data_IF_661823849837
#
_entry.id   IF_661823849837
#
_cell.length_a   1.000
_cell.length_b   1.000
_cell.length_c   1.000
_cell.angle_alpha   90.00
_cell.angle_beta   90.00
_cell.angle_gamma   90.00
#
_symmetry.space_group_name_H-M   'P 1'
#
loop_
_entity.id
_entity.type
_entity.pdbx_description
1 polymer ?
#
# COMPACT_ATOMS: atom_id res chain seq x y z
N UNK A 1 -43.65 44.81 -57.38
CA UNK A 1 -42.14 44.47 -56.99
C UNK A 1 -42.45 43.94 -55.96
N UNK A 2 -42.37 43.03 -55.69
CA UNK A 2 -41.42 42.19 -54.08
C UNK A 2 -41.83 41.06 -54.18
N UNK A 3 -40.98 39.74 -54.84
CA UNK A 3 -41.01 38.47 -54.38
C UNK A 3 -39.72 38.35 -53.78
N UNK A 4 -39.87 36.90 -52.99
CA UNK A 4 -38.17 35.94 -52.80
C UNK A 4 -38.23 36.50 -51.19
N UNK A 5 -37.99 35.77 -50.14
CA UNK A 5 -37.76 34.19 -49.95
C UNK A 5 -37.77 33.35 -48.70
N UNK A 6 -37.88 32.31 -48.95
CA UNK A 6 -38.51 31.01 -48.11
C UNK A 6 -37.23 30.62 -47.52
N UNK A 7 -37.26 29.95 -46.49
CA UNK A 7 -37.29 28.79 -46.09
C UNK A 7 -35.16 28.36 -45.57
N UNK A 8 -34.72 27.94 -44.57
CA UNK A 8 -33.82 27.01 -44.23
C UNK A 8 -33.35 27.40 -42.57
N UNK A 9 -33.09 25.98 -42.42
CA UNK A 9 -32.62 25.37 -41.04
C UNK A 9 -33.39 24.77 -39.99
N UNK A 10 -33.46 23.84 -40.21
CA UNK A 10 -34.09 22.07 -39.34
C UNK A 10 -33.02 20.99 -39.46
N UNK A 11 -31.96 21.50 -39.45
CA UNK A 11 -30.69 20.27 -39.14
C UNK A 11 -29.84 20.10 -38.23
N UNK A 12 -29.97 20.19 -36.85
CA UNK A 12 -28.29 19.71 -36.13
C UNK A 12 -28.79 19.45 -34.42
N UNK A 13 -29.70 17.97 -34.51
CA UNK A 13 -29.66 17.84 -32.93
C UNK A 13 -29.17 16.01 -33.71
N UNK A 14 -29.48 15.08 -34.31
CA UNK A 14 -29.28 13.99 -34.42
C UNK A 14 -28.12 13.47 -34.41
N UNK A 15 -27.05 14.08 -34.68
CA UNK A 15 -25.81 13.71 -34.99
C UNK A 15 -24.83 13.13 -33.61
N UNK A 16 -25.11 14.38 -32.45
CA UNK A 16 -24.32 14.35 -31.21
C UNK A 16 -24.87 13.31 -30.21
N UNK A 17 -26.24 12.69 -30.75
CA UNK A 17 -26.81 11.51 -30.00
C UNK A 17 -26.40 10.22 -30.12
N UNK A 18 -25.56 9.64 -31.15
CA UNK A 18 -24.75 8.91 -31.43
C UNK A 18 -23.22 8.50 -31.02
N UNK A 19 -22.50 9.75 -31.18
CA UNK A 19 -21.22 10.00 -30.48
C UNK A 19 -21.35 9.45 -28.47
N UNK A 20 -22.65 9.48 -28.09
CA UNK A 20 -22.59 9.58 -26.40
C UNK A 20 -23.12 7.94 -26.65
N UNK A 21 -23.49 7.50 -27.22
CA UNK A 21 -23.72 6.14 -27.08
C UNK A 21 -22.53 5.14 -27.02
N UNK A 22 -21.79 5.37 -27.89
CA UNK A 22 -20.65 4.37 -28.54
C UNK A 22 -19.69 4.48 -27.55
N UNK A 23 -19.43 5.52 -26.59
CA UNK A 23 -18.30 5.83 -25.61
C UNK A 23 -18.69 5.18 -24.44
N UNK A 24 -20.09 5.29 -24.00
CA UNK A 24 -20.63 4.38 -22.78
C UNK A 24 -20.42 2.87 -22.76
N UNK A 25 -20.95 2.42 -24.08
CA UNK A 25 -20.27 0.75 -24.34
C UNK A 25 -19.02 0.59 -24.54
N UNK A 26 -18.03 1.22 -24.67
CA UNK A 26 -16.47 0.69 -24.68
C UNK A 26 -16.29 0.85 -23.02
N UNK A 27 -16.54 1.62 -22.18
CA UNK A 27 -16.26 1.35 -20.81
C UNK A 27 -16.66 0.35 -20.04
N UNK A 28 -17.90 -0.09 -20.39
CA UNK A 28 -18.39 -1.03 -19.51
C UNK A 28 -17.87 -2.58 -19.50
N UNK A 29 -17.37 -2.43 -21.17
CA UNK A 29 -16.57 -3.25 -21.76
C UNK A 29 -14.99 -3.69 -21.01
N UNK A 30 -14.39 -2.54 -21.45
CA UNK A 30 -13.43 -2.28 -20.39
C UNK A 30 -12.82 -2.34 -18.73
N UNK A 31 -14.21 -2.51 -18.09
CA UNK A 31 -14.10 -2.64 -16.85
C UNK A 31 -14.45 -4.37 -16.79
N UNK A 32 -14.69 -4.81 -17.39
CA UNK A 32 -15.57 -6.39 -17.19
C UNK A 32 -13.83 -6.93 -17.11
N UNK A 33 -13.02 -6.74 -18.72
CA UNK A 33 -12.01 -7.19 -18.95
C UNK A 33 -10.61 -6.89 -17.95
N UNK A 34 -10.82 -6.21 -17.06
CA UNK A 34 -10.05 -5.40 -16.39
C UNK A 34 -10.26 -6.91 -14.69
N UNK A 35 -11.60 -7.26 -14.26
CA UNK A 35 -12.22 -8.22 -13.51
C UNK A 35 -11.53 -9.05 -13.78
N UNK A 36 -11.73 -9.98 -14.91
CA UNK A 36 -10.73 -11.49 -15.77
C UNK A 36 -9.61 -11.43 -15.08
N UNK A 37 -9.06 -10.14 -15.57
CA UNK A 37 -7.32 -10.84 -15.64
C UNK A 37 -6.89 -10.16 -14.06
N UNK A 38 -7.71 -9.76 -13.27
CA UNK A 38 -7.40 -9.87 -11.57
C UNK A 38 -7.70 -11.02 -11.05
N UNK A 39 -8.98 -12.20 -11.77
CA UNK A 39 -9.19 -13.02 -11.06
C UNK A 39 -8.27 -14.69 -11.57
N UNK A 40 -7.61 -13.82 -13.09
CA UNK A 40 -6.61 -14.95 -13.43
C UNK A 40 -5.14 -15.57 -12.69
N UNK A 41 -5.50 -13.68 -12.54
CA UNK A 41 -3.50 -13.57 -11.54
C UNK A 41 -4.10 -14.46 -10.25
N UNK A 42 -5.05 -13.99 -9.44
CA UNK A 42 -5.25 -14.23 -8.41
C UNK A 42 -5.18 -15.96 -8.00
N UNK A 43 -5.76 -16.70 -9.47
CA UNK A 43 -5.86 -18.21 -9.53
C UNK A 43 -4.48 -18.88 -10.03
N UNK A 44 -3.65 -18.03 -10.49
CA UNK A 44 -2.29 -18.88 -11.02
C UNK A 44 -1.27 -18.49 -9.91
N UNK A 45 -1.52 -17.73 -8.63
CA UNK A 45 -0.63 -17.40 -7.36
C UNK A 45 -1.04 -18.58 -6.49
N UNK A 46 -2.57 -18.86 -6.60
CA UNK A 46 -2.98 -20.12 -5.50
C UNK A 46 -2.73 -21.15 -5.97
N UNK A 47 -2.46 -21.76 -7.60
CA UNK A 47 -1.64 -22.96 -7.94
C UNK A 47 -0.53 -22.99 -7.83
N UNK A 48 0.36 -21.97 -8.02
CA UNK A 48 1.85 -21.96 -7.67
C UNK A 48 2.19 -22.41 -5.81
N UNK A 49 1.21 -22.24 -5.25
CA UNK A 49 1.22 -22.39 -3.78
C UNK A 49 1.23 -23.76 -3.50
N UNK A 50 -0.31 -24.10 -4.56
CA UNK A 50 -0.30 -25.93 -3.70
C UNK A 50 1.17 -26.69 -4.19
N UNK A 51 1.93 -26.52 -5.59
CA UNK A 51 2.20 -27.72 -6.17
C UNK A 51 4.00 -27.67 -4.54
N UNK A 52 4.21 -26.70 -4.01
CA UNK A 52 5.34 -26.34 -2.83
C UNK A 52 5.09 -27.02 -1.85
N UNK A 53 3.37 -27.25 -1.47
CA UNK A 53 3.20 -28.17 -0.25
C UNK A 53 3.20 -29.37 -0.42
N UNK A 54 3.09 -30.53 -1.56
CA UNK A 54 2.88 -31.19 -2.16
C UNK A 54 4.21 -31.82 -1.93
N UNK A 55 5.25 -31.29 -2.37
CA UNK A 55 6.64 -31.40 -2.63
C UNK A 55 7.46 -31.74 -1.20
N UNK A 56 6.84 -31.37 0.14
CA UNK A 56 7.21 -31.35 1.53
C UNK A 56 6.95 -32.58 2.08
N UNK A 57 5.99 -32.95 1.54
CA UNK A 57 5.82 -34.16 2.36
C UNK A 57 6.34 -35.82 2.03
N UNK A 58 6.29 -35.84 0.77
CA UNK A 58 7.30 -37.04 -0.02
C UNK A 58 8.52 -37.64 0.53
N UNK A 59 9.27 -36.68 0.96
CA UNK A 59 10.97 -37.22 1.52
C UNK A 59 11.35 -37.11 3.35
N UNK A 60 10.42 -37.56 3.86
CA UNK A 60 10.92 -37.94 5.46
C UNK A 60 10.39 -38.97 6.05
N UNK A 61 10.45 -40.13 5.26
CA UNK A 61 10.45 -41.67 5.83
C UNK A 61 11.57 -42.39 6.27
N UNK A 62 12.80 -41.63 6.54
CA UNK A 62 13.99 -42.12 7.17
C UNK A 62 14.25 -41.99 8.49
N UNK A 63 14.28 -42.37 9.31
CA UNK A 63 14.67 -42.72 10.73
C UNK A 63 16.19 -42.19 10.81
N UNK A 64 16.66 -41.23 11.53
CA UNK A 64 17.95 -40.84 11.87
C UNK A 64 17.66 -39.98 13.10
N UNK A 65 17.83 -40.80 14.49
CA UNK A 65 17.99 -40.18 15.49
C UNK A 65 17.93 -38.79 15.49
N UNK A 66 17.63 -37.67 16.34
CA UNK A 66 18.00 -36.37 16.43
C UNK A 66 18.28 -36.31 17.61
N UNK A 67 19.79 -35.79 17.51
CA UNK A 67 20.54 -35.09 18.29
C UNK A 67 19.70 -33.64 18.18
N UNK A 68 19.30 -33.56 19.12
CA UNK A 68 19.18 -32.37 19.73
C UNK A 68 20.20 -31.72 19.65
N UNK A 69 20.53 -30.77 18.79
CA UNK A 69 21.76 -29.77 18.64
C UNK A 69 21.22 -28.72 18.97
N UNK A 70 20.70 -28.06 20.24
CA UNK A 70 20.26 -27.08 20.61
C UNK A 70 21.18 -25.41 19.96
N UNK A 71 20.89 -25.14 18.73
CA UNK A 71 21.66 -24.76 17.85
C UNK A 71 21.66 -23.05 18.20
N UNK A 72 20.90 -22.38 19.29
CA UNK A 72 21.11 -21.39 19.56
C UNK A 72 21.91 -20.33 19.15
N UNK A 73 22.01 -19.87 18.43
CA UNK A 73 23.59 -18.64 18.29
C UNK A 73 23.71 -18.13 19.06
N UNK A 74 24.91 -18.17 19.73
CA UNK A 74 25.12 -16.73 20.95
C UNK A 74 24.76 -15.51 21.17
N UNK A 75 23.92 -15.09 21.88
CA UNK A 75 23.05 -14.18 22.38
C UNK A 75 23.89 -12.78 22.55
N UNK A 76 25.68 -13.10 22.90
CA UNK A 76 26.18 -12.22 22.95
C UNK A 76 27.29 -11.04 21.56
N UNK A 77 26.14 -11.27 20.41
CA UNK A 77 26.50 -10.65 19.75
C UNK A 77 25.01 -9.66 19.08
N UNK A 78 24.21 -9.63 20.02
CA UNK A 78 23.34 -9.04 19.91
C UNK A 78 23.01 -7.74 20.51
N UNK A 79 24.11 -6.97 19.55
CA UNK A 79 24.07 -5.32 19.87
C UNK A 79 22.83 -4.79 19.53
N UNK A 80 21.92 -4.61 21.08
CA UNK A 80 20.68 -3.66 20.64
C UNK A 80 19.34 -3.67 19.69
N UNK A 81 19.04 -4.39 18.40
CA UNK A 81 18.48 -4.48 17.45
C UNK A 81 16.98 -4.80 18.43
N UNK A 82 16.17 -3.84 18.26
CA UNK A 82 15.11 -3.54 18.93
C UNK A 82 14.05 -4.53 18.42
N UNK A 83 13.28 -5.21 19.33
CA UNK A 83 12.59 -6.24 18.67
C UNK A 83 11.80 -5.63 17.11
N UNK A 84 10.99 -7.01 16.15
CA UNK A 84 9.91 -6.09 15.07
C UNK A 84 9.32 -5.42 15.72
N UNK A 85 8.27 -6.05 16.66
CA UNK A 85 6.98 -5.51 17.24
C UNK A 85 7.37 -3.82 17.78
N UNK A 86 8.47 -3.68 18.58
CA UNK A 86 9.30 -1.98 18.70
C UNK A 86 9.13 -1.23 18.05
N UNK A 87 9.55 -1.98 16.70
CA UNK A 87 10.01 -1.54 15.70
C UNK A 87 8.42 -0.82 15.05
N UNK A 88 7.84 -1.70 14.57
CA UNK A 88 6.79 -1.44 13.80
C UNK A 88 5.57 -0.91 14.97
N UNK A 89 6.03 -0.42 16.30
CA UNK A 89 5.01 0.16 17.04
C UNK A 89 5.25 1.27 16.88
N UNK A 90 6.93 2.24 17.20
CA UNK A 90 7.66 3.48 16.65
C UNK A 90 7.09 3.77 15.80
N UNK A 91 7.61 3.01 14.21
CA UNK A 91 6.88 3.38 13.16
C UNK A 91 5.54 4.12 12.75
N UNK A 92 4.86 3.25 13.40
CA UNK A 92 3.22 3.29 13.55
C UNK A 92 2.59 5.12 14.49
N UNK A 93 3.36 4.91 15.62
CA UNK A 93 3.32 6.22 16.09
C UNK A 93 3.98 7.37 15.31
N UNK A 94 5.02 7.21 14.48
CA UNK A 94 5.90 8.54 14.05
C UNK A 94 4.48 8.81 12.54
N UNK A 95 4.49 7.82 11.81
CA UNK A 95 3.13 8.27 11.16
C UNK A 95 1.94 8.95 11.98
N UNK A 96 1.22 8.23 12.78
CA UNK A 96 0.25 8.52 13.29
C UNK A 96 0.29 9.88 14.30
N UNK A 97 1.46 10.81 14.31
CA UNK A 97 1.71 11.76 15.13
C UNK A 97 2.04 12.87 13.76
N UNK A 98 2.34 12.59 12.64
CA UNK A 98 2.25 13.08 11.29
C UNK A 98 0.62 13.21 11.13
N UNK A 99 0.53 12.33 10.72
CA UNK A 99 -1.23 12.64 10.07
C UNK A 99 -2.15 13.51 11.48
N UNK A 100 -1.58 13.25 12.85
CA UNK A 100 -2.51 14.42 13.77
C UNK A 100 -1.99 15.80 13.32
N UNK A 101 -0.61 15.98 13.39
CA UNK A 101 0.02 17.11 12.88
C UNK A 101 -0.79 17.77 11.16
N UNK A 102 -0.96 16.80 10.63
CA UNK A 102 -1.52 17.36 8.97
C UNK A 102 -3.05 17.57 9.67
N UNK A 103 -3.52 17.27 10.15
CA UNK A 103 -4.91 17.43 10.77
C UNK A 103 -4.85 18.94 10.94
N UNK A 104 -4.35 19.03 12.61
CA UNK A 104 -4.20 20.25 13.13
C UNK A 104 -3.54 21.47 12.24
N UNK A 105 -2.48 21.30 11.93
CA UNK A 105 -1.62 22.30 11.48
C UNK A 105 -1.36 22.29 9.92
N UNK A 106 -2.41 22.07 9.13
CA UNK A 106 -1.99 21.95 7.88
C UNK A 106 -1.21 23.09 6.88
N UNK A 107 -1.15 24.51 7.25
CA UNK A 107 -0.29 25.33 6.80
C UNK A 107 1.54 25.17 7.19
N UNK A 108 1.71 24.43 8.37
CA UNK A 108 2.78 23.91 8.68
C UNK A 108 3.23 22.88 7.35
N UNK A 109 2.56 21.94 7.07
CA UNK A 109 2.70 20.74 6.37
C UNK A 109 2.60 21.49 4.81
N UNK A 110 1.69 22.58 4.09
CA UNK A 110 2.27 23.04 3.05
C UNK A 110 3.57 23.47 2.71
N UNK A 111 3.74 23.95 4.08
CA UNK A 111 5.35 25.28 4.21
C UNK A 111 6.94 23.99 4.06
N UNK A 112 6.20 23.03 5.08
CA UNK A 112 7.37 21.59 4.90
C UNK A 112 7.43 21.08 3.71
N UNK A 113 6.10 20.89 2.91
CA UNK A 113 6.22 20.26 1.50
C UNK A 113 6.99 21.10 0.24
N UNK A 114 6.97 22.60 0.65
CA UNK A 114 7.42 23.77 0.09
C UNK A 114 5.88 24.18 -1.17
N UNK A 115 5.13 23.86 -0.55
CA UNK A 115 3.80 24.14 -1.42
C UNK A 115 3.35 25.92 -1.26
N UNK A 116 3.39 26.46 -2.46
CA UNK A 116 2.71 27.34 -2.16
C UNK A 116 1.19 27.91 -2.50
N UNK A 117 0.55 28.76 -1.76
CA UNK A 117 -1.01 28.83 -2.72
C UNK A 117 -1.01 29.94 -3.67
N UNK A 118 -1.21 29.50 -4.71
CA UNK A 118 -0.93 30.52 -5.58
C UNK A 118 -2.51 31.30 -5.93
N UNK A 119 -3.07 30.76 -5.52
CA UNK A 119 -4.71 32.09 -5.43
C UNK A 119 -5.52 31.92 -4.18
N UNK A 120 -5.29 32.88 -3.64
CA UNK A 120 -5.67 32.73 -2.24
C UNK A 120 -7.27 32.80 -1.91
N UNK A 121 -8.22 32.90 -2.85
CA UNK A 121 -9.26 32.65 -3.33
C UNK A 121 -10.12 30.54 -3.37
N UNK A 122 -8.83 30.03 -3.36
CA UNK A 122 -8.54 28.24 -3.30
C UNK A 122 -7.96 28.15 -1.93
N UNK A 123 -7.61 28.81 -1.09
CA UNK A 123 -7.04 28.21 0.22
C UNK A 123 -7.08 27.47 1.20
N UNK A 124 -8.68 27.28 1.45
CA UNK A 124 -9.35 26.77 1.78
C UNK A 124 -9.34 25.19 0.98
N UNK A 125 -9.78 25.08 -0.12
CA UNK A 125 -9.15 23.74 -0.89
C UNK A 125 -8.60 23.10 -1.02
N UNK A 126 -6.98 23.70 -0.88
CA UNK A 126 -5.94 23.42 -0.57
C UNK A 126 -5.72 23.02 0.91
N UNK A 127 -6.16 23.41 1.92
CA UNK A 127 -6.02 23.13 3.18
C UNK A 127 -7.01 21.95 3.51
N UNK A 128 -8.14 22.02 2.64
CA UNK A 128 -8.64 20.66 2.65
C UNK A 128 -8.02 19.59 2.44
N UNK A 129 -7.60 19.17 1.12
CA UNK A 129 -6.12 18.52 -0.07
C UNK A 129 -5.94 17.96 1.44
N UNK A 130 -4.96 18.87 2.17
CA UNK A 130 -3.68 18.35 2.95
C UNK A 130 -4.27 17.96 4.24
N UNK A 131 -5.14 18.46 4.35
CA UNK A 131 -6.05 17.63 5.96
C UNK A 131 -6.45 16.34 5.56
N UNK A 132 -7.10 16.01 4.66
CA UNK A 132 -7.57 15.17 3.80
C UNK A 132 -6.39 13.46 3.43
N UNK A 133 -5.44 14.15 3.16
CA UNK A 133 -4.28 13.30 2.31
C UNK A 133 -3.01 13.33 3.43
N UNK A 134 -2.82 14.19 4.10
CA UNK A 134 -1.46 14.30 5.37
C UNK A 134 -2.16 14.08 6.46
N UNK A 135 -3.34 14.11 6.12
CA UNK A 135 -3.91 13.93 8.13
C UNK A 135 -4.54 12.84 7.84
N UNK A 136 -5.85 12.80 7.88
CA UNK A 136 -6.72 11.77 7.77
C UNK A 136 -6.25 10.44 7.48
N UNK A 137 -5.62 10.26 5.96
CA UNK A 137 -4.94 9.20 5.49
C UNK A 137 -3.87 8.34 6.43
N UNK A 138 -2.98 9.57 6.87
CA UNK A 138 -2.06 8.67 8.17
C UNK A 138 -2.31 8.91 9.34
N UNK A 139 -3.33 9.32 9.91
CA UNK A 139 -3.66 8.92 10.61
C UNK A 139 -4.57 7.71 10.86
N UNK A 140 -5.24 7.17 9.99
CA UNK A 140 -6.07 5.79 9.39
C UNK A 140 -4.90 5.09 9.57
N UNK A 141 -3.63 5.16 8.44
CA UNK A 141 -2.62 4.37 8.28
C UNK A 141 -1.93 4.19 9.17
N UNK A 142 -1.42 5.04 10.19
CA UNK A 142 -0.93 5.13 11.72
C UNK A 142 -1.44 4.06 12.63
N UNK A 143 -2.92 4.44 12.59
CA UNK A 143 -3.75 3.26 13.66
C UNK A 143 -3.67 2.14 12.94
N UNK A 144 -3.67 1.46 11.44
CA UNK A 144 -3.83 0.38 11.11
C UNK A 144 -2.56 -0.53 11.50
N UNK A 145 -1.07 0.48 11.34
CA UNK A 145 0.52 0.09 11.32
C UNK A 145 0.25 -0.25 12.66
N UNK A 146 -0.33 0.36 13.81
CA UNK A 146 -0.28 0.41 15.00
C UNK A 146 -1.01 -0.86 15.42
N UNK A 147 -1.99 -1.30 15.19
CA UNK A 147 -3.10 -2.48 15.59
C UNK A 147 -2.68 -3.38 14.53
N UNK A 148 -1.75 -3.39 13.62
CA UNK A 148 -0.74 -4.57 13.06
C UNK A 148 0.16 -4.81 13.72
N UNK A 149 1.07 -3.97 14.49
CA UNK A 149 1.99 -4.36 15.14
C UNK A 149 1.88 -4.55 16.63
N UNK A 150 0.69 -5.35 17.20
CA UNK A 150 0.01 -6.29 18.06
C UNK A 150 0.48 -7.62 18.27
N UNK A 151 -0.20 -7.54 16.46
CA UNK A 151 0.59 -8.90 16.12
C UNK A 151 1.01 -9.12 14.70
N UNK A 152 2.31 -8.78 14.54
CA UNK A 152 2.63 -8.58 13.15
C UNK A 152 3.12 -9.75 12.72
N UNK A 153 3.21 -11.10 13.36
CA UNK A 153 2.92 -12.52 12.71
C UNK A 153 1.58 -12.24 11.68
N UNK A 154 0.25 -11.95 11.97
CA UNK A 154 -0.60 -12.16 11.28
C UNK A 154 -1.01 -11.03 10.33
N UNK A 155 -0.45 -9.98 10.44
CA UNK A 155 -0.40 -8.79 10.18
C UNK A 155 0.36 -8.69 8.94
N UNK A 156 1.00 -9.12 8.74
CA UNK A 156 2.25 -8.85 7.82
C UNK A 156 1.81 -8.14 6.32
N UNK A 157 1.11 -8.54 5.79
CA UNK A 157 0.03 -8.38 4.62
C UNK A 157 0.31 -6.74 4.91
N UNK A 158 -0.63 -6.02 5.79
CA UNK A 158 -1.23 -4.62 6.62
C UNK A 158 0.74 -4.03 6.26
N UNK A 159 1.52 -4.50 7.48
CA UNK A 159 2.83 -3.94 7.43
C UNK A 159 3.30 -3.38 6.54
N UNK A 160 3.38 -4.77 5.30
CA UNK A 160 4.05 -4.90 4.21
C UNK A 160 3.43 -3.65 2.88
N UNK A 161 1.94 -3.67 3.24
CA UNK A 161 1.11 -3.08 2.21
C UNK A 161 1.67 -1.43 2.41
N UNK A 162 1.12 -1.00 3.67
CA UNK A 162 1.48 0.64 4.21
C UNK A 162 3.30 0.37 4.32
N UNK A 163 4.16 -0.30 4.27
CA UNK A 163 5.47 0.02 3.80
C UNK A 163 5.71 0.59 2.28
N UNK A 164 5.27 -0.23 1.39
CA UNK A 164 5.05 -0.09 0.09
C UNK A 164 4.81 1.05 -0.21
N UNK A 165 3.38 1.70 0.20
CA UNK A 165 2.94 2.80 0.09
C UNK A 165 4.04 4.08 0.48
N UNK A 166 5.12 3.90 1.52
CA UNK A 166 5.74 4.78 1.54
C UNK A 166 7.00 4.24 0.68
N UNK A 167 7.09 3.49 0.08
CA UNK A 167 8.15 3.49 -0.89
C UNK A 167 8.09 3.82 -2.14
N UNK A 168 6.60 3.20 -2.23
CA UNK A 168 6.02 4.44 -3.76
C UNK A 168 6.00 5.25 -3.61
N UNK A 169 5.49 6.76 -2.47
CA UNK A 169 6.01 7.93 -2.25
C UNK A 169 7.46 8.18 -2.58
N UNK A 170 8.30 7.52 -2.04
CA UNK A 170 10.02 7.38 -2.33
C UNK A 170 10.14 7.32 -3.50
N UNK A 171 9.77 6.49 -4.47
CA UNK A 171 9.89 6.49 -5.77
C UNK A 171 9.62 7.37 -6.47
N UNK A 172 7.80 7.58 -6.29
CA UNK A 172 7.30 9.14 -6.87
C UNK A 172 7.84 9.94 -6.95
N UNK A 173 8.53 10.49 -5.35
CA UNK A 173 9.32 11.85 -5.05
C UNK A 173 11.01 11.70 -6.45
N UNK A 174 11.82 10.55 -6.30
CA UNK A 174 12.82 10.22 -6.80
C UNK A 174 12.11 10.71 -8.98
N UNK A 175 11.58 10.10 -9.22
CA UNK A 175 10.47 10.25 -10.20
C UNK A 175 10.15 12.17 -10.29
N UNK A 176 9.80 12.52 -9.94
CA UNK A 176 10.07 14.19 -9.57
C UNK A 176 11.45 15.18 -9.43
N UNK A 177 12.72 14.23 -9.17
CA UNK A 177 13.99 14.43 -8.98
C UNK A 177 14.47 14.35 -10.16
N UNK A 178 14.25 12.80 -10.94
CA UNK A 178 14.37 13.17 -12.27
C UNK A 178 14.24 13.69 -13.19
N UNK A 179 12.39 13.78 -13.09
CA UNK A 179 11.87 15.26 -14.15
C UNK A 179 12.21 16.68 -14.21
N UNK A 180 12.17 17.36 -12.69
CA UNK A 180 12.01 18.66 -12.46
C UNK A 180 13.07 19.19 -12.05
N UNK A 181 14.43 18.00 -11.71
CA UNK A 181 15.47 18.36 -11.04
C UNK A 181 15.86 18.20 -9.38
N UNK A 182 16.47 18.92 -8.89
CA UNK A 182 17.05 18.77 -7.19
C UNK A 182 15.69 19.84 -6.53
N UNK A 183 15.43 18.73 -5.27
CA UNK A 183 14.28 19.24 -4.96
C UNK A 183 14.69 20.23 -3.59
N UNK A 184 16.06 20.37 -3.63
CA UNK A 184 16.44 21.14 -2.50
C UNK A 184 16.50 20.14 -1.26
N UNK A 185 17.08 20.53 -0.22
CA UNK A 185 17.35 19.96 1.54
C UNK A 185 16.14 19.42 1.95
N UNK A 186 15.12 19.85 1.76
CA UNK A 186 13.29 19.29 2.63
C UNK A 186 13.36 18.30 1.63
N UNK A 187 13.27 18.47 0.47
CA UNK A 187 12.98 17.38 -0.55
C UNK A 187 14.10 16.39 -0.38
N UNK A 188 15.26 16.07 -0.43
CA UNK A 188 16.18 14.94 0.17
C UNK A 188 15.93 14.33 1.55
N UNK A 189 15.57 15.46 2.14
CA UNK A 189 15.19 14.74 3.49
C UNK A 189 14.05 14.20 3.61
N UNK A 190 12.48 14.39 2.79
CA UNK A 190 11.51 14.03 2.71
C UNK A 190 11.54 12.37 1.99
N UNK A 191 12.78 12.16 1.57
CA UNK A 191 12.83 11.30 0.33
C UNK A 191 13.40 9.75 1.69
N UNK A 192 14.82 10.45 2.32
CA UNK A 192 15.58 9.55 2.97
C UNK A 192 14.23 9.01 3.96
N UNK A 193 13.54 10.02 4.80
CA UNK A 193 12.24 9.83 5.35
C UNK A 193 11.62 8.41 5.07
N UNK A 194 11.05 8.60 3.80
CA UNK A 194 10.46 7.90 3.34
C UNK A 194 10.72 6.64 2.65
N UNK A 195 11.76 6.62 2.66
CA UNK A 195 12.76 5.56 2.47
C UNK A 195 13.04 4.65 4.10
N UNK A 196 13.20 5.08 5.16
CA UNK A 196 13.56 5.20 6.26
C UNK A 196 12.70 4.45 6.62
N UNK A 197 11.11 5.15 6.58
CA UNK A 197 10.01 4.21 7.69
C UNK A 197 9.28 3.60 6.36
N UNK A 198 9.19 3.42 5.03
CA UNK A 198 8.86 2.61 4.32
C UNK A 198 9.92 0.85 4.68
N UNK A 199 11.22 1.39 4.25
CA UNK A 199 12.13 0.10 4.53
C UNK A 199 11.94 -0.98 5.68
N UNK A 200 11.92 -0.11 7.15
CA UNK A 200 11.82 -0.46 8.41
C UNK A 200 10.45 -1.45 8.55
N UNK A 201 9.46 -1.00 7.95
CA UNK A 201 8.04 -1.54 7.79
C UNK A 201 8.01 -2.67 7.11
N UNK A 202 8.59 -2.48 5.67
CA UNK A 202 9.09 -4.00 4.58
C UNK A 202 10.09 -5.38 5.52
N UNK A 203 11.14 -4.12 6.21
CA UNK A 203 11.67 -5.72 6.75
C UNK A 203 10.95 -5.63 8.28
N UNK A 204 10.00 -5.30 8.96
CA UNK A 204 9.92 -5.62 9.85
C UNK A 204 8.51 -7.12 9.41
N UNK A 205 7.77 -6.80 8.50
CA UNK A 205 7.08 -7.59 7.67
C UNK A 205 7.14 -9.18 7.65
N UNK A 206 8.93 -9.08 6.95
CA UNK A 206 9.51 -10.32 6.51
C UNK A 206 9.87 -10.73 7.60
N UNK A 207 10.78 -9.84 8.61
CA UNK A 207 10.99 -10.60 9.75
C UNK A 207 10.44 -10.87 11.37
N UNK A 208 8.87 -11.21 10.68
CA UNK A 208 7.76 -11.69 11.95
C UNK A 208 8.63 -13.04 11.37
N UNK A 209 8.21 -13.99 12.87
CA UNK A 209 9.15 -15.45 12.43
C UNK A 209 7.37 -16.42 12.08
N UNK A 210 7.53 -16.88 11.48
CA UNK A 210 6.00 -17.54 11.21
C UNK A 210 5.88 -18.33 11.94
N UNK A 211 5.03 -18.41 13.11
CA UNK A 211 4.35 -19.28 14.18
C UNK A 211 3.88 -20.64 12.97
N UNK A 212 4.56 -21.85 12.77
CA UNK A 212 3.96 -22.60 12.28
C UNK A 212 3.03 -23.15 13.20
N UNK A 213 1.36 -23.10 12.74
CA UNK A 213 0.55 -23.29 13.45
C UNK A 213 0.26 -24.69 13.48
N UNK A 214 1.01 -25.51 14.72
CA UNK A 214 0.88 -27.23 14.79
C UNK A 214 -0.27 -27.48 14.40
N UNK A 215 -0.93 -27.99 13.32
CA UNK A 215 -2.06 -28.76 13.19
C UNK A 215 -2.21 -28.86 14.55
N UNK A 216 -3.53 -29.19 15.17
CA UNK A 216 -3.85 -29.95 16.36
C UNK A 216 -3.72 -31.17 16.00
N UNK A 217 -3.16 -32.19 16.44
CA UNK A 217 -2.74 -33.56 15.68
C UNK A 217 -3.98 -34.20 16.82
N UNK A 218 -4.67 -34.11 15.47
CA UNK A 218 -6.39 -35.10 15.85
C UNK A 218 -6.12 -36.52 16.45
N UNK A 219 -5.76 -36.17 17.79
CA UNK A 219 -5.32 -37.78 18.43
C UNK A 219 -6.72 -38.66 17.77
N UNK A 220 -6.50 -39.56 16.44
CA UNK A 220 -7.07 -40.28 16.50
C UNK A 220 -7.38 -41.52 17.35
N UNK A 221 -8.73 -41.22 17.82
CA UNK A 221 -9.23 -42.13 19.26
C UNK A 221 -9.07 -43.49 18.85
N UNK A 222 -8.39 -44.24 19.01
CA UNK A 222 -8.59 -46.38 18.97
C UNK A 222 -9.64 -46.26 18.00
N UNK A 223 -9.92 -47.44 17.48
CA UNK A 223 -11.26 -47.52 17.02
C UNK A 223 -11.66 -48.70 18.28
N UNK A 224 -13.33 -48.55 18.15
CA UNK A 224 -13.86 -49.78 19.02
C UNK A 224 -13.66 -51.36 18.91
#
# INVERSE_FOLDING_TARGET
MSSISSAACSTSTSSKRRARSSSAVRRVHAKKSASYAAALSVDAILRDRRDFTTSLYEGRADGATAKVVDGRPPDCIRGGIMTPRVTAIVVAFVILLLGVAGLIYPERILGLLGFAVQNPAHAAAALGEVRATYGGLFVIMGLAALLAAFDPVSNRGRLRLIGLLWLGACAGRLLGVYLDGNPGLPGWGAVAFELMIGGALVVVAERAPVVLQEAPLAVAAPPP
#
